data_IF_904382867949
#
_entry.id   IF_904382867949
#
_cell.length_a   1.000
_cell.length_b   1.000
_cell.length_c   1.000
_cell.angle_alpha   90.00
_cell.angle_beta   90.00
_cell.angle_gamma   90.00
#
_symmetry.space_group_name_H-M   'P 1'
#
loop_
_entity.id
_entity.type
_entity.pdbx_description
1 polymer ?
#
# COMPACT_ATOMS: atom_id res chain seq x y z
N UNK A 1 12.48 -27.96 16.08
CA UNK A 1 10.99 -27.53 15.93
C UNK A 1 11.17 -26.82 15.14
N UNK A 2 10.70 -26.33 14.20
CA UNK A 2 10.50 -25.12 13.69
C UNK A 2 9.10 -25.03 13.52
N UNK A 3 9.05 -23.44 14.08
CA UNK A 3 8.09 -22.65 14.23
C UNK A 3 7.60 -22.58 12.58
N UNK A 4 6.38 -22.64 12.41
CA UNK A 4 5.41 -22.81 11.25
C UNK A 4 5.64 -21.05 11.09
N UNK A 5 6.04 -20.61 9.91
CA UNK A 5 5.88 -19.16 9.20
C UNK A 5 4.53 -18.96 9.30
N UNK A 6 3.60 -19.62 8.56
CA UNK A 6 2.42 -19.22 8.14
C UNK A 6 1.45 -18.77 9.29
N UNK A 7 1.96 -18.84 10.32
CA UNK A 7 0.98 -18.66 11.83
C UNK A 7 1.21 -17.08 11.42
N UNK A 8 2.11 -16.01 10.81
CA UNK A 8 2.27 -14.68 11.43
C UNK A 8 1.47 -14.01 10.23
N UNK A 9 0.85 -14.93 9.36
CA UNK A 9 0.05 -14.05 8.47
C UNK A 9 -1.48 -13.68 8.57
N UNK A 10 -1.69 -12.89 8.89
CA UNK A 10 -2.60 -12.42 9.15
C UNK A 10 -3.80 -12.58 8.30
N UNK A 11 -5.46 -12.67 8.00
CA UNK A 11 -6.05 -12.52 6.96
C UNK A 11 -6.29 -11.75 5.77
N UNK A 12 -5.83 -11.17 6.17
CA UNK A 12 -5.44 -9.32 5.43
C UNK A 12 -4.44 -9.86 4.35
N UNK A 13 -3.71 -10.33 4.67
CA UNK A 13 -2.16 -10.74 3.66
C UNK A 13 -2.53 -11.88 2.43
N UNK A 14 -3.35 -12.92 3.07
CA UNK A 14 -4.03 -13.41 1.53
C UNK A 14 -4.70 -12.98 0.93
N UNK A 15 -5.48 -11.76 0.86
CA UNK A 15 -5.92 -11.27 -0.39
C UNK A 15 -5.89 -9.87 -0.87
N UNK A 16 -4.65 -9.35 -0.36
CA UNK A 16 -3.66 -7.92 0.09
C UNK A 16 -2.90 -8.14 -1.34
N UNK A 17 -2.20 -8.99 -1.15
CA UNK A 17 -0.95 -9.38 -2.51
C UNK A 17 -1.38 -8.75 -4.14
N UNK A 18 -2.88 -9.28 -4.81
CA UNK A 18 -2.93 -9.49 -5.96
C UNK A 18 -3.30 -7.78 -6.52
N UNK A 19 -3.96 -7.23 -5.84
CA UNK A 19 -4.12 -5.53 -5.37
C UNK A 19 -3.02 -4.81 -5.41
N UNK A 20 -2.17 -5.16 -4.00
CA UNK A 20 -0.96 -3.96 -4.24
C UNK A 20 -0.23 -4.38 -5.63
N UNK A 21 -0.12 -5.83 -6.11
CA UNK A 21 0.49 -6.05 -7.54
C UNK A 21 -0.23 -5.04 -8.66
N UNK A 22 -1.36 -4.87 -8.59
CA UNK A 22 -2.21 -4.33 -9.43
C UNK A 22 -2.02 -3.09 -9.51
N UNK A 23 -1.90 -2.14 -7.96
CA UNK A 23 -1.94 -1.03 -8.05
C UNK A 23 -0.24 -0.22 -8.31
N UNK A 24 0.67 -1.31 -7.96
CA UNK A 24 1.89 -1.42 -8.20
C UNK A 24 2.23 -1.31 -9.86
N UNK A 25 1.63 -2.04 -10.72
CA UNK A 25 1.61 -2.00 -11.99
C UNK A 25 1.68 -0.77 -12.89
N UNK A 26 0.10 0.04 -12.05
CA UNK A 26 -0.57 1.04 -12.31
C UNK A 26 0.32 2.06 -12.37
N UNK A 27 0.70 2.04 -11.39
CA UNK A 27 1.65 3.54 -10.67
C UNK A 27 2.94 3.43 -11.27
N UNK A 28 3.81 2.17 -12.14
CA UNK A 28 5.03 1.84 -12.82
C UNK A 28 4.52 2.12 -14.00
N UNK A 29 3.43 2.23 -14.72
CA UNK A 29 2.74 2.87 -15.92
C UNK A 29 3.04 3.97 -15.84
N UNK A 30 2.48 4.90 -14.81
CA UNK A 30 2.55 6.28 -14.31
C UNK A 30 4.49 7.03 -14.61
N UNK A 31 5.24 5.90 -14.75
CA UNK A 31 6.56 6.52 -14.61
C UNK A 31 7.60 5.99 -13.54
N UNK A 32 6.47 6.06 -12.18
CA UNK A 32 7.05 5.95 -10.98
C UNK A 32 8.05 4.57 -10.70
N UNK A 33 8.69 4.79 -10.31
CA UNK A 33 9.69 3.52 -9.70
C UNK A 33 9.57 2.67 -8.85
N UNK A 34 9.03 1.38 -8.72
CA UNK A 34 8.67 0.52 -6.92
C UNK A 34 9.86 1.07 -6.71
N UNK A 35 9.87 0.83 -4.98
CA UNK A 35 11.37 1.02 -4.55
C UNK A 35 10.96 -0.57 -3.28
N UNK A 36 9.81 -0.30 -2.94
CA UNK A 36 9.23 -1.31 -1.89
C UNK A 36 8.02 -1.74 -1.54
N UNK A 37 7.62 -3.25 -1.29
CA UNK A 37 6.17 -3.69 -1.17
C UNK A 37 6.37 -3.83 0.48
N UNK A 38 5.21 -4.11 0.74
CA UNK A 38 4.66 -4.70 2.00
C UNK A 38 6.01 -4.31 3.44
N UNK A 39 6.35 -2.59 3.09
CA UNK A 39 7.32 -2.50 3.82
C UNK A 39 7.08 -2.39 5.28
N UNK A 40 7.67 -2.97 6.48
CA UNK A 40 6.89 -3.24 7.54
C UNK A 40 8.46 -2.65 8.62
N UNK A 41 7.99 -1.48 9.40
CA UNK A 41 9.03 -1.30 10.86
C UNK A 41 8.32 -0.98 12.19
N UNK A 42 8.43 -2.23 13.02
CA UNK A 42 8.09 -2.63 13.95
C UNK A 42 7.64 -1.75 15.09
N UNK A 43 8.39 -0.73 15.04
CA UNK A 43 8.02 0.64 15.51
C UNK A 43 7.30 1.99 15.35
N UNK A 44 7.07 1.54 14.06
CA UNK A 44 6.00 2.78 13.27
C UNK A 44 4.78 2.55 12.77
N UNK A 45 5.09 1.08 11.88
CA UNK A 45 3.66 0.69 10.79
C UNK A 45 4.11 0.02 9.89
N UNK A 46 3.32 0.15 9.43
CA UNK A 46 3.10 -0.88 7.77
C UNK A 46 3.24 0.10 7.04
N UNK A 47 3.29 -0.07 5.53
CA UNK A 47 3.26 0.79 4.24
C UNK A 47 2.92 -0.21 3.02
N UNK A 48 2.42 -0.37 2.51
CA UNK A 48 1.97 -0.87 1.34
C UNK A 48 2.99 -0.96 -0.21
N UNK A 49 2.96 -0.16 -0.40
CA UNK A 49 4.23 0.67 -1.24
C UNK A 49 4.60 1.75 -1.45
N UNK A 50 6.28 1.64 -1.31
CA UNK A 50 7.10 3.07 -1.66
C UNK A 50 7.25 3.11 -2.70
N UNK A 51 7.58 4.10 -3.93
CA UNK A 51 8.02 4.54 -5.16
C UNK A 51 8.68 5.68 -4.98
N UNK A 52 9.22 5.74 -6.16
CA UNK A 52 10.26 6.83 -6.66
C UNK A 52 9.96 7.44 -7.96
N UNK A 53 9.10 9.11 -8.12
CA UNK A 53 9.10 9.72 -9.04
C UNK A 53 10.17 10.35 -9.31
N UNK A 54 11.34 10.16 -10.35
CA UNK A 54 12.57 10.88 -11.44
C UNK A 54 12.17 12.30 -11.24
N UNK A 55 12.43 13.34 -11.30
CA UNK A 55 12.28 14.55 -11.37
C UNK A 55 13.53 14.84 -11.69
N UNK A 56 13.42 16.30 -12.85
CA UNK A 56 14.75 16.91 -13.34
C UNK A 56 16.01 17.56 -12.23
N UNK A 57 14.87 18.41 -11.54
CA UNK A 57 15.59 18.95 -10.12
C UNK A 57 15.64 18.36 -8.65
N UNK A 58 14.30 17.51 -8.11
CA UNK A 58 14.07 16.55 -6.98
C UNK A 58 13.72 15.31 -7.50
N UNK A 59 13.59 14.45 -6.12
CA UNK A 59 12.99 12.98 -7.03
C UNK A 59 11.76 13.42 -5.85
N UNK A 60 10.89 12.65 -6.04
CA UNK A 60 9.54 12.63 -5.40
C UNK A 60 9.54 11.31 -4.45
N UNK A 61 9.27 11.23 -3.25
CA UNK A 61 8.96 9.92 -2.36
C UNK A 61 7.63 9.47 -1.99
N UNK A 62 7.37 8.50 -3.03
CA UNK A 62 5.75 8.00 -2.79
C UNK A 62 5.63 7.26 -2.23
N UNK A 63 4.28 7.55 -0.80
CA UNK A 63 4.27 6.26 0.09
C UNK A 63 2.19 5.96 -0.16
N UNK A 64 2.16 4.49 -0.88
CA UNK A 64 0.28 4.93 -1.05
C UNK A 64 0.37 3.69 -0.33
N UNK A 65 -1.20 3.88 0.16
CA UNK A 65 -1.72 2.50 1.12
C UNK A 65 -3.14 2.05 -0.23
N UNK A 66 -2.90 0.96 -0.14
CA UNK A 66 -4.02 0.03 -1.26
C UNK A 66 -4.80 -0.24 -0.48
N UNK A 67 -6.34 0.22 -1.02
CA UNK A 67 -7.60 -0.33 -0.32
C UNK A 67 -8.53 -0.57 -1.50
N UNK A 68 -9.21 -1.96 -0.69
CA UNK A 68 -10.38 -2.33 -2.01
C UNK A 68 -11.16 -1.88 -1.20
N UNK A 69 -12.03 -0.97 -2.80
CA UNK A 69 -13.37 -0.59 -2.28
C UNK A 69 -14.44 -1.71 -2.76
N UNK A 70 -15.02 -2.33 -1.42
CA UNK A 70 -16.40 -2.97 -2.42
C UNK A 70 -17.34 -1.99 -2.61
N UNK A 71 -17.85 -2.45 -3.57
CA UNK A 71 -19.20 -1.69 -4.24
C UNK A 71 -19.84 -1.61 -3.23
N UNK A 72 -20.26 -0.64 -2.62
CA UNK A 72 -21.08 -0.70 -1.46
C UNK A 72 -22.61 0.05 -2.28
N UNK A 73 -23.12 -0.35 -3.05
CA UNK A 73 -24.62 0.42 -3.68
C UNK A 73 -24.90 1.24 -2.28
N UNK A 74 -24.99 2.45 -2.93
CA UNK A 74 -26.19 3.53 -2.65
C UNK A 74 -26.34 3.44 -1.02
N UNK A 75 -25.02 4.58 -0.69
CA UNK A 75 -25.18 5.46 0.58
C UNK A 75 -23.39 5.22 1.29
N UNK A 76 -22.53 6.13 1.05
CA UNK A 76 -21.47 6.70 1.36
C UNK A 76 -20.69 7.20 0.91
N UNK A 77 -21.30 8.57 0.31
CA UNK A 77 -20.45 9.51 -0.46
C UNK A 77 -19.98 10.32 0.85
N UNK A 78 -19.05 10.47 2.09
CA UNK A 78 -18.23 11.04 2.51
C UNK A 78 -17.50 10.33 3.95
N UNK A 79 -17.11 8.94 3.67
CA UNK A 79 -16.21 8.51 4.45
C UNK A 79 -14.83 8.66 4.34
N UNK A 80 -14.15 9.75 4.68
CA UNK A 80 -12.75 9.90 5.61
C UNK A 80 -11.62 9.28 4.21
N UNK A 81 -10.93 10.51 3.93
CA UNK A 81 -9.95 10.84 3.83
C UNK A 81 -9.15 11.45 5.18
N UNK A 82 -8.61 10.63 6.23
CA UNK A 82 -8.17 11.00 7.55
C UNK A 82 -7.34 12.08 7.15
N UNK A 83 -6.99 13.07 7.33
CA UNK A 83 -6.17 14.37 7.54
C UNK A 83 -5.65 13.62 8.93
N UNK A 84 -4.22 12.86 9.38
CA UNK A 84 -3.58 12.65 10.36
C UNK A 84 -3.25 14.46 10.98
N UNK A 85 -4.55 14.79 11.61
CA UNK A 85 -3.40 16.35 12.66
C UNK A 85 -2.09 16.20 13.24
N UNK A 86 -1.21 16.87 13.11
CA UNK A 86 -0.02 17.07 13.60
C UNK A 86 -0.28 17.06 15.18
#
# INVERSE_FOLDING_TARGET
MPANPELLISPKQRQGGGYEQLAADFLQQQGLRLIARNWQQPKVGEIDLVLIEHGRSWNVLVFAEVRKRKLLGYGDALASITVTNH
#
